data_IF_625967078651
#
_entry.id   IF_625967078651
#
_cell.length_a   1.000
_cell.length_b   1.000
_cell.length_c   1.000
_cell.angle_alpha   90.00
_cell.angle_beta   90.00
_cell.angle_gamma   90.00
#
_symmetry.space_group_name_H-M   'P 1'
#
loop_
_entity.id
_entity.type
_entity.pdbx_description
1 polymer ?
#
# COMPACT_ATOMS: atom_id res chain seq x y z
N UNK A 1 -2.29 -24.87 -2.33
CA UNK A 1 -2.48 -23.71 -3.04
C UNK A 1 -1.19 -23.10 -3.48
N UNK A 2 -0.71 -23.10 -4.73
CA UNK A 2 1.09 -22.90 -4.98
C UNK A 2 1.17 -21.37 -4.93
N UNK A 3 2.17 -21.05 -4.23
CA UNK A 3 2.43 -19.90 -4.32
C UNK A 3 2.93 -19.46 -5.51
N UNK A 4 3.21 -18.47 -6.64
CA UNK A 4 3.66 -18.37 -8.03
C UNK A 4 4.65 -17.34 -7.31
N UNK A 5 4.79 -16.65 -6.52
CA UNK A 5 5.95 -15.78 -5.96
C UNK A 5 7.10 -16.43 -6.23
N UNK A 6 7.27 -17.66 -5.73
CA UNK A 6 8.25 -18.34 -5.28
C UNK A 6 8.87 -19.21 -6.48
N UNK A 7 8.29 -19.03 -7.93
CA UNK A 7 8.95 -19.29 -8.94
C UNK A 7 9.06 -18.74 -9.74
N UNK A 8 9.04 -17.35 -9.33
CA UNK A 8 9.79 -15.94 -10.29
C UNK A 8 11.73 -16.09 -10.12
N UNK A 9 12.32 -16.30 -11.15
CA UNK A 9 13.56 -15.94 -10.64
C UNK A 9 14.08 -14.50 -10.42
N UNK A 10 14.36 -14.90 -8.66
CA UNK A 10 14.87 -14.38 -7.80
C UNK A 10 15.62 -12.64 -8.46
N UNK A 11 16.37 -13.35 -9.29
CA UNK A 11 17.51 -11.95 -10.30
C UNK A 11 16.40 -10.84 -10.92
N UNK A 12 15.07 -11.32 -11.25
CA UNK A 12 14.31 -9.99 -11.94
C UNK A 12 13.51 -9.21 -10.64
N UNK A 13 13.69 -9.70 -9.14
CA UNK A 13 12.89 -8.73 -8.14
C UNK A 13 14.78 -7.65 -7.87
N UNK A 14 13.85 -6.34 -7.92
CA UNK A 14 14.57 -4.93 -7.33
C UNK A 14 14.91 -5.43 -5.93
N UNK A 15 16.42 -5.53 -5.63
CA UNK A 15 16.69 -5.73 -4.64
C UNK A 15 16.41 -4.17 -3.91
N UNK A 16 15.78 -4.45 -2.38
CA UNK A 16 15.84 -3.52 -1.70
C UNK A 16 16.73 -3.66 -0.52
N UNK A 17 16.97 -2.71 -0.04
CA UNK A 17 17.77 -2.46 1.44
C UNK A 17 17.20 -3.61 2.26
N UNK A 18 17.95 -4.69 2.58
CA UNK A 18 17.45 -5.01 4.15
C UNK A 18 17.56 -4.92 5.14
N UNK A 19 16.37 -4.95 5.69
CA UNK A 19 17.01 -4.07 7.48
C UNK A 19 16.72 -5.47 8.07
N UNK A 20 17.56 -6.34 8.65
CA UNK A 20 17.34 -7.44 9.72
C UNK A 20 16.46 -7.51 11.00
N UNK A 21 16.30 -6.34 11.10
CA UNK A 21 15.42 -6.08 12.15
C UNK A 21 13.94 -5.79 11.65
N UNK A 22 13.84 -5.77 10.28
CA UNK A 22 12.56 -5.43 9.90
C UNK A 22 12.05 -6.24 8.65
N UNK A 23 11.54 -7.78 8.13
CA UNK A 23 11.45 -7.79 6.92
C UNK A 23 9.79 -7.55 6.54
N UNK A 24 10.06 -6.22 5.47
CA UNK A 24 8.76 -5.91 4.94
C UNK A 24 9.33 -5.80 3.12
N UNK A 25 8.48 -5.50 2.00
CA UNK A 25 6.72 -5.78 2.38
C UNK A 25 5.88 -7.33 1.68
N UNK A 26 5.35 -7.52 2.99
CA UNK A 26 4.40 -8.96 2.85
C UNK A 26 3.15 -8.43 1.83
N UNK A 27 2.89 -8.95 0.77
CA UNK A 27 1.70 -8.70 0.12
C UNK A 27 0.60 -9.09 1.32
N UNK A 28 -0.57 -8.39 1.18
CA UNK A 28 -1.69 -8.61 2.51
C UNK A 28 -3.07 -8.70 1.32
N UNK A 29 -3.83 -9.71 1.09
CA UNK A 29 -4.97 -9.64 0.53
C UNK A 29 -6.05 -10.06 1.19
N UNK A 30 -7.04 -8.71 1.52
CA UNK A 30 -8.51 -8.60 2.41
C UNK A 30 -9.79 -9.08 1.52
N UNK A 31 -10.33 -10.49 1.84
CA UNK A 31 -11.31 -11.11 1.15
C UNK A 31 -12.14 -10.66 2.42
N UNK A 32 -13.30 -10.65 1.51
CA UNK A 32 -14.77 -10.94 2.61
C UNK A 32 -15.81 -10.30 2.12
N UNK A 33 -17.29 -11.08 2.26
CA UNK A 33 -18.03 -10.39 2.04
C UNK A 33 -18.49 -9.22 1.75
N UNK A 34 -19.50 -8.63 0.71
CA UNK A 34 -20.42 -7.25 0.93
C UNK A 34 -20.85 -7.28 2.56
N UNK A 35 -20.81 -5.84 2.59
CA UNK A 35 -21.00 -5.12 3.94
C UNK A 35 -20.46 -5.46 5.13
N UNK A 36 -19.20 -6.10 5.08
CA UNK A 36 -18.30 -7.18 6.26
C UNK A 36 -17.04 -5.82 6.90
N UNK A 37 -17.51 -4.81 6.29
CA UNK A 37 -16.34 -3.13 6.42
C UNK A 37 -14.88 -3.80 6.03
N UNK A 38 -14.52 -4.49 5.28
CA UNK A 38 -13.47 -4.21 4.45
C UNK A 38 -12.69 -2.88 4.19
N UNK A 39 -12.98 -2.03 3.80
CA UNK A 39 -12.43 -1.07 3.85
C UNK A 39 -12.38 -0.18 4.95
N UNK A 40 -12.76 -0.38 6.24
CA UNK A 40 -13.52 0.35 7.98
C UNK A 40 -11.56 -0.72 8.07
N UNK A 41 -11.49 -1.99 8.03
CA UNK A 41 -10.31 -2.77 8.22
C UNK A 41 -8.93 -2.29 7.64
N UNK A 42 -9.26 -1.95 6.10
CA UNK A 42 -8.21 -1.26 5.95
C UNK A 42 -7.83 -0.52 6.41
N UNK A 43 -8.46 0.98 6.28
CA UNK A 43 -8.17 2.07 6.99
C UNK A 43 -7.54 1.92 8.08
N UNK A 44 -7.85 1.04 9.46
CA UNK A 44 -7.35 1.18 10.67
C UNK A 44 -5.91 0.31 10.53
N UNK A 45 -5.52 -0.26 9.28
CA UNK A 45 -4.42 -0.83 9.29
C UNK A 45 -3.60 0.35 8.89
N UNK A 46 -3.90 0.81 7.62
CA UNK A 46 -3.20 2.18 7.22
C UNK A 46 -2.95 3.18 8.60
N UNK A 47 -3.96 3.46 9.45
CA UNK A 47 -3.89 4.41 10.58
C UNK A 47 -2.49 3.38 11.41
N UNK A 48 -2.71 2.88 11.81
CA UNK A 48 -1.46 1.60 12.03
C UNK A 48 -0.10 1.79 11.66
N UNK A 49 0.30 1.44 10.48
CA UNK A 49 1.22 1.63 9.70
C UNK A 49 1.97 3.26 9.23
N UNK A 50 1.07 4.45 9.22
CA UNK A 50 1.34 5.39 8.91
C UNK A 50 2.48 5.79 9.93
N UNK A 51 2.75 5.38 11.15
CA UNK A 51 4.28 5.69 12.06
C UNK A 51 5.60 4.38 11.01
N UNK A 52 5.11 3.80 10.42
CA UNK A 52 5.94 2.61 10.05
C UNK A 52 6.31 3.10 8.31
N UNK A 53 5.74 4.23 7.95
CA UNK A 53 6.27 4.06 6.34
C UNK A 53 6.43 5.77 6.27
N UNK A 54 7.47 5.80 5.61
CA UNK A 54 7.61 7.46 4.85
C UNK A 54 6.31 7.84 3.87
N UNK A 55 5.78 7.04 3.43
CA UNK A 55 4.41 7.31 2.49
C UNK A 55 3.59 6.58 2.27
N UNK A 56 2.44 6.51 2.43
CA UNK A 56 1.01 5.26 1.85
C UNK A 56 0.48 6.07 0.95
N UNK A 57 0.72 5.50 -0.28
CA UNK A 57 0.00 5.33 -1.55
C UNK A 57 -1.56 4.67 -1.30
N UNK A 58 -2.70 5.31 -1.34
CA UNK A 58 -3.78 4.80 -1.55
C UNK A 58 -4.66 4.39 -3.10
N UNK A 59 -4.42 3.93 -4.11
CA UNK A 59 -5.23 3.77 -4.87
C UNK A 59 -6.44 3.23 -5.33
N UNK A 60 -7.65 3.80 -5.56
CA UNK A 60 -8.95 3.15 -5.12
C UNK A 60 -9.53 3.80 -6.88
N UNK A 61 -10.76 2.76 -7.35
CA UNK A 61 -11.15 3.58 -8.54
C UNK A 61 -12.59 4.70 -8.38
N UNK A 62 -13.09 4.73 -6.88
CA UNK A 62 -13.66 6.30 -6.80
C UNK A 62 -13.29 6.27 -5.74
N UNK A 63 -13.09 8.12 -5.40
CA UNK A 63 -12.99 8.26 -3.72
C UNK A 63 -14.34 8.37 -3.37
N UNK A 64 -13.50 8.03 -1.52
CA UNK A 64 -14.88 7.55 -0.99
C UNK A 64 -14.38 8.66 0.65
N UNK A 65 -15.43 9.24 0.96
CA UNK A 65 -15.25 10.14 2.34
C UNK A 65 -14.53 10.10 3.44
N UNK A 66 -14.38 8.08 3.72
CA UNK A 66 -13.27 7.76 4.49
C UNK A 66 -12.10 7.91 4.21
N UNK A 67 -11.49 8.12 3.06
CA UNK A 67 -10.12 8.58 2.31
C UNK A 67 -9.58 9.73 2.73
N UNK A 68 -10.61 10.43 2.43
CA UNK A 68 -10.23 12.37 2.73
C UNK A 68 -10.31 12.33 4.10
N UNK A 69 -10.79 11.93 5.09
CA UNK A 69 -10.84 11.96 6.30
C UNK A 69 -8.98 11.38 7.11
N UNK A 70 -9.07 10.43 6.27
CA UNK A 70 -7.60 9.45 6.23
C UNK A 70 -6.19 10.67 6.17
N UNK A 71 -6.44 11.09 5.12
CA UNK A 71 -5.76 12.38 4.15
C UNK A 71 -5.71 13.83 5.20
N UNK A 72 -6.90 13.77 5.91
CA UNK A 72 -6.36 14.95 6.76
C UNK A 72 -6.25 14.31 8.22
N UNK A 73 -6.02 12.74 8.39
CA UNK A 73 -5.52 12.78 9.64
C UNK A 73 -4.61 12.51 10.09
N UNK A 74 -3.81 11.71 8.69
CA UNK A 74 -2.58 11.07 8.08
C UNK A 74 -1.62 12.26 7.32
N UNK A 75 -0.58 12.69 8.00
CA UNK A 75 0.24 13.86 6.55
C UNK A 75 0.98 13.02 5.81
N UNK A 76 1.22 11.79 5.56
CA UNK A 76 1.74 10.99 4.86
C UNK A 76 1.31 10.09 3.75
N UNK A 77 -0.53 10.36 3.44
CA UNK A 77 -1.16 10.02 2.55
C UNK A 77 -1.22 10.43 1.60
N UNK A 78 -1.23 9.77 0.37
CA UNK A 78 -1.52 10.35 -0.93
C UNK A 78 -3.05 9.12 -1.66
N UNK A 79 -3.81 10.25 -2.03
CA UNK A 79 -4.74 9.14 -2.62
C UNK A 79 -4.87 9.51 -4.05
N UNK A 80 -5.01 8.16 -5.08
CA UNK A 80 -4.93 8.40 -6.02
C UNK A 80 -6.09 7.76 -6.77
N UNK A 81 -6.94 8.55 -7.54
CA UNK A 81 -8.12 7.97 -8.16
C UNK A 81 -8.01 7.44 -9.95
N UNK A 82 -9.39 6.78 -10.13
CA UNK A 82 -8.82 6.28 -11.30
C UNK A 82 -8.49 4.78 -11.52
N UNK A 83 -7.92 4.51 -10.24
CA UNK A 83 -7.54 2.92 -10.05
C UNK A 83 -6.07 2.60 -10.83
N UNK A 84 -5.61 3.67 -11.65
CA UNK A 84 -4.02 3.57 -11.77
C UNK A 84 -3.31 3.20 -11.00
N UNK A 85 -2.07 2.02 -10.59
CA UNK A 85 -1.49 2.10 -9.65
C UNK A 85 0.18 2.97 -10.44
N UNK A 86 0.80 3.88 -10.00
CA UNK A 86 1.87 4.55 -10.69
C UNK A 86 2.81 3.69 -10.75
N UNK A 87 3.62 3.92 -11.88
CA UNK A 87 4.97 2.69 -12.19
C UNK A 87 5.78 3.41 -10.84
N UNK A 88 6.19 2.11 -10.18
CA UNK A 88 7.30 2.78 -8.92
C UNK A 88 8.32 3.45 -9.45
N UNK A 89 8.68 3.82 -10.82
CA UNK A 89 9.61 4.87 -11.32
C UNK A 89 9.13 6.26 -10.57
N UNK A 90 8.24 6.42 -10.68
CA UNK A 90 6.92 7.50 -10.39
C UNK A 90 6.98 7.62 -9.14
N UNK A 91 6.45 7.22 -8.63
CA UNK A 91 6.53 6.82 -7.25
C UNK A 91 8.26 7.33 -6.21
N UNK A 92 9.02 7.02 -6.94
CA UNK A 92 10.47 6.86 -6.60
C UNK A 92 10.74 8.54 -6.78
N UNK A 93 10.76 9.26 -7.72
CA UNK A 93 10.69 10.48 -8.27
C UNK A 93 9.98 11.36 -7.45
N UNK A 94 8.50 10.89 -6.87
CA UNK A 94 7.69 12.08 -5.81
C UNK A 94 8.51 12.21 -4.41
N UNK A 95 9.49 11.22 -3.94
CA UNK A 95 10.15 11.19 -3.28
C UNK A 95 11.31 12.00 -2.97
N UNK A 96 11.98 12.19 -3.91
CA UNK A 96 13.10 12.71 -4.00
C UNK A 96 13.44 14.61 -4.47
N UNK A 97 11.92 14.95 -4.71
CA UNK A 97 11.41 16.53 -4.76
C UNK A 97 10.98 16.98 -3.25
#
# INVERSE_FOLDING_TARGET
MQNFYESIPKLKLKKFPKNDHFELPFRMCVGSPSGSKKSNTDLFIIALLSKCFTKIVICTKTNETSYDHLKDTIDNVEVIEEGMVPAMSDMTLRLAS
#
